data_IF_326370123665
#
_entry.id   IF_326370123665
#
_cell.length_a   1.000
_cell.length_b   1.000
_cell.length_c   1.000
_cell.angle_alpha   90.00
_cell.angle_beta   90.00
_cell.angle_gamma   90.00
#
_symmetry.space_group_name_H-M   'P 1'
#
loop_
_entity.id
_entity.type
_entity.pdbx_description
1 polymer ?
#
# COMPACT_ATOMS: atom_id res chain seq x y z
N UNK A 1 25.64 4.00 -28.78
CA UNK A 1 25.38 3.71 -27.27
C UNK A 1 24.06 3.71 -27.37
N UNK A 2 23.67 2.59 -26.27
CA UNK A 2 22.35 2.34 -26.25
C UNK A 2 22.10 3.51 -24.39
N UNK A 3 20.93 3.83 -24.69
CA UNK A 3 20.90 4.87 -23.20
C UNK A 3 19.43 4.44 -23.06
N UNK A 4 19.44 4.43 -21.59
CA UNK A 4 18.36 3.70 -20.61
C UNK A 4 17.84 4.73 -20.08
N UNK A 5 16.32 4.98 -19.60
CA UNK A 5 16.12 6.22 -18.77
C UNK A 5 15.53 5.17 -17.32
N UNK A 6 15.91 6.10 -16.16
CA UNK A 6 15.81 5.65 -14.76
C UNK A 6 14.98 6.28 -14.47
N UNK A 7 14.10 5.87 -13.85
CA UNK A 7 12.48 6.28 -13.63
C UNK A 7 12.29 6.55 -11.77
N UNK A 8 13.14 7.72 -11.15
CA UNK A 8 13.93 7.46 -9.56
C UNK A 8 12.15 8.01 -8.87
N UNK A 9 11.57 6.84 -8.40
CA UNK A 9 10.53 6.96 -7.40
C UNK A 9 11.04 7.55 -6.13
N UNK A 10 10.49 8.39 -5.63
CA UNK A 10 10.81 8.74 -4.04
C UNK A 10 9.40 9.05 -3.55
N UNK A 11 9.09 9.22 -1.94
CA UNK A 11 8.20 9.77 -1.38
C UNK A 11 8.44 11.08 -0.80
N UNK A 12 7.51 12.17 -0.69
CA UNK A 12 7.68 13.62 -0.22
C UNK A 12 7.41 13.84 1.16
N UNK A 13 7.89 15.20 1.66
CA UNK A 13 7.35 15.36 3.46
C UNK A 13 6.17 16.03 3.52
N UNK A 14 5.35 15.61 2.21
CA UNK A 14 3.89 16.49 3.10
C UNK A 14 3.06 15.71 3.88
N UNK A 15 2.43 16.31 4.79
CA UNK A 15 1.63 15.70 5.79
C UNK A 15 0.37 16.27 5.62
N UNK A 16 -0.81 15.61 5.68
CA UNK A 16 -0.67 14.22 6.74
C UNK A 16 -0.35 13.03 5.86
N UNK A 17 -0.40 13.28 4.65
CA UNK A 17 -0.28 12.17 3.53
C UNK A 17 0.72 12.55 2.70
N UNK A 18 1.91 11.34 2.49
CA UNK A 18 2.89 11.97 1.28
C UNK A 18 2.66 11.79 -0.07
N UNK A 19 3.44 12.23 -0.68
CA UNK A 19 2.51 12.03 -2.05
C UNK A 19 4.12 11.06 -2.92
N UNK A 20 3.96 10.58 -3.69
CA UNK A 20 5.07 9.88 -4.81
C UNK A 20 5.67 11.33 -5.77
N UNK A 21 6.72 11.26 -5.56
CA UNK A 21 7.05 12.55 -6.67
C UNK A 21 8.37 11.66 -7.64
N UNK A 22 8.39 11.79 -8.78
CA UNK A 22 9.50 11.04 -9.31
C UNK A 22 10.02 11.99 -10.90
N UNK A 23 10.89 11.48 -10.88
CA UNK A 23 12.01 11.99 -12.09
C UNK A 23 13.10 11.30 -12.71
N UNK A 24 13.26 10.94 -13.99
CA UNK A 24 14.29 10.61 -14.85
C UNK A 24 15.38 10.96 -15.64
N UNK A 25 16.68 10.02 -15.28
CA UNK A 25 17.80 10.29 -15.32
C UNK A 25 17.95 8.98 -16.78
N UNK A 26 18.73 9.62 -17.47
CA UNK A 26 19.07 9.52 -18.83
C UNK A 26 20.39 8.43 -18.38
N UNK A 27 21.07 7.39 -18.33
CA UNK A 27 22.06 6.95 -18.47
C UNK A 27 22.35 5.60 -19.88
N UNK A 28 23.87 6.12 -20.10
CA UNK A 28 24.76 5.45 -21.09
C UNK A 28 25.20 3.86 -20.88
N UNK A 29 24.30 3.05 -21.84
CA UNK A 29 24.86 1.81 -21.60
C UNK A 29 24.73 0.80 -20.04
N UNK A 30 23.65 1.30 -19.15
CA UNK A 30 23.23 0.58 -18.53
C UNK A 30 22.69 -0.60 -18.37
N UNK A 31 23.58 -1.31 -17.18
CA UNK A 31 23.40 -3.00 -17.17
C UNK A 31 21.83 -3.65 -16.84
N UNK A 32 21.04 -2.64 -16.48
CA UNK A 32 19.96 -3.02 -15.89
C UNK A 32 19.78 -3.92 -14.14
N UNK A 33 20.84 -3.25 -13.65
CA UNK A 33 21.08 -3.73 -12.26
C UNK A 33 21.13 -2.46 -11.37
N UNK A 34 20.42 -3.04 -10.05
CA UNK A 34 20.33 -2.19 -8.89
C UNK A 34 21.75 -1.38 -8.51
N UNK A 35 22.82 -2.62 -8.26
CA UNK A 35 24.00 -1.91 -8.17
C UNK A 35 24.86 -0.63 -9.06
N UNK A 36 24.20 -0.15 -9.89
CA UNK A 36 25.00 0.43 -11.16
C UNK A 36 23.76 1.72 -11.50
N UNK A 37 22.92 1.62 -10.75
CA UNK A 37 21.70 2.93 -10.25
C UNK A 37 22.72 4.02 -9.67
N UNK A 38 23.04 5.10 -10.12
CA UNK A 38 23.70 5.92 -9.13
C UNK A 38 22.81 6.61 -8.31
N UNK A 39 23.22 7.40 -7.06
CA UNK A 39 22.95 8.01 -6.11
C UNK A 39 22.16 9.35 -6.79
N UNK A 40 21.27 9.93 -6.69
CA UNK A 40 20.76 11.21 -7.11
C UNK A 40 20.53 12.09 -6.42
N UNK A 41 20.83 13.51 -6.86
CA UNK A 41 20.69 14.60 -5.49
C UNK A 41 18.94 15.10 -5.99
N UNK A 42 18.41 16.15 -5.16
CA UNK A 42 17.44 16.34 -5.57
C UNK A 42 16.94 17.92 -4.70
N UNK A 43 16.23 18.64 -5.52
CA UNK A 43 16.07 19.90 -4.52
C UNK A 43 14.76 19.49 -3.32
N UNK A 44 14.81 19.39 -2.03
CA UNK A 44 13.96 18.74 -1.16
C UNK A 44 13.24 19.68 -0.60
N UNK A 45 13.65 21.43 -0.88
CA UNK A 45 13.07 22.20 -0.77
C UNK A 45 11.34 22.56 -1.24
N UNK A 46 11.63 21.93 -2.29
CA UNK A 46 10.34 21.80 -3.30
C UNK A 46 9.31 20.94 -2.70
N UNK A 47 9.85 19.91 -2.07
CA UNK A 47 9.11 18.68 -1.48
C UNK A 47 8.54 18.24 0.00
N UNK A 48 9.19 19.59 0.71
CA UNK A 48 9.03 19.41 2.40
C UNK A 48 10.36 18.85 3.06
N UNK A 49 11.48 18.60 2.54
CA UNK A 49 12.32 17.42 3.16
C UNK A 49 13.21 18.67 3.24
N UNK A 50 13.50 19.56 2.74
CA UNK A 50 14.68 20.62 3.42
C UNK A 50 14.88 21.85 3.28
N UNK A 51 15.03 22.78 4.36
CA UNK A 51 15.13 24.11 3.82
C UNK A 51 16.07 24.52 2.71
N UNK A 52 15.65 25.90 2.42
CA UNK A 52 15.82 26.79 0.87
C UNK A 52 17.25 26.79 1.10
N UNK A 53 18.07 26.93 1.95
CA UNK A 53 19.53 26.88 2.17
C UNK A 53 20.43 26.11 2.82
N UNK A 54 19.82 24.80 2.34
CA UNK A 54 20.61 23.35 2.61
C UNK A 54 19.16 22.85 1.91
N UNK A 55 19.49 22.71 0.66
CA UNK A 55 18.30 22.10 0.27
C UNK A 55 18.37 20.51 -0.23
N UNK A 56 19.65 20.30 -0.49
CA UNK A 56 19.71 18.52 -1.19
C UNK A 56 19.59 17.96 -0.27
N UNK A 57 18.74 17.15 -1.07
CA UNK A 57 18.88 15.56 -0.16
C UNK A 57 19.00 14.56 -1.60
N UNK A 58 19.33 13.09 -1.25
CA UNK A 58 20.06 12.54 -2.08
C UNK A 58 18.34 11.35 -2.12
N UNK A 59 18.53 11.07 -3.16
CA UNK A 59 17.71 9.72 -3.88
C UNK A 59 18.82 8.39 -3.67
N UNK A 60 18.26 7.30 -2.93
CA UNK A 60 19.35 6.11 -2.94
C UNK A 60 18.25 4.85 -3.67
N UNK A 61 18.74 4.74 -4.46
CA UNK A 61 18.56 3.21 -5.33
C UNK A 61 18.15 1.97 -4.17
N UNK A 62 17.10 1.47 -4.25
CA UNK A 62 16.75 0.16 -3.38
C UNK A 62 15.95 -0.60 -3.98
N UNK A 63 15.42 -0.88 -5.17
CA UNK A 63 14.52 -1.76 -5.75
C UNK A 63 14.90 -1.40 -7.49
N UNK A 64 14.52 -1.93 -8.27
CA UNK A 64 14.87 -2.05 -10.06
C UNK A 64 14.03 -2.75 -10.26
N UNK A 65 12.88 -2.02 -11.29
CA UNK A 65 11.75 -3.05 -12.21
C UNK A 65 11.87 -2.71 -13.58
N UNK A 66 11.58 -3.30 -14.48
CA UNK A 66 11.58 -2.92 -15.89
C UNK A 66 10.37 -2.03 -15.76
N UNK A 67 10.59 -0.96 -16.99
CA UNK A 67 9.13 -0.38 -16.84
C UNK A 67 8.67 -0.22 -18.21
N UNK A 68 7.42 -1.08 -18.32
CA UNK A 68 6.61 -1.72 -19.25
C UNK A 68 5.87 -0.31 -20.06
N UNK A 69 6.34 0.58 -19.37
CA UNK A 69 5.55 1.77 -20.15
C UNK A 69 6.37 2.38 -21.44
N UNK A 70 7.40 2.09 -21.49
CA UNK A 70 8.83 2.89 -21.64
C UNK A 70 10.20 1.76 -22.67
N UNK A 71 10.13 2.14 -23.41
CA UNK A 71 11.29 1.36 -24.33
C UNK A 71 12.78 1.48 -23.61
N UNK A 72 13.81 0.75 -22.99
CA UNK A 72 14.47 0.81 -22.28
C UNK A 72 15.03 1.74 -21.13
N UNK A 73 13.56 1.11 -20.85
CA UNK A 73 12.82 1.99 -18.72
C UNK A 73 13.16 1.02 -17.81
N UNK A 74 13.02 1.70 -17.32
CA UNK A 74 13.47 0.91 -16.01
C UNK A 74 12.52 1.93 -14.73
N UNK A 75 11.78 1.80 -13.46
CA UNK A 75 11.32 2.25 -12.34
C UNK A 75 12.46 1.46 -11.17
N UNK A 76 13.14 2.61 -10.77
CA UNK A 76 13.81 2.70 -9.37
C UNK A 76 13.22 3.07 -8.44
N UNK A 77 12.97 2.23 -7.18
CA UNK A 77 12.34 2.96 -5.87
C UNK A 77 13.09 3.41 -5.35
N UNK A 78 13.24 4.30 -4.57
CA UNK A 78 14.69 5.09 -3.69
C UNK A 78 14.06 5.65 -2.67
N UNK A 79 15.04 5.14 -1.26
CA UNK A 79 15.17 6.14 -0.28
C UNK A 79 15.26 7.57 -0.25
N UNK A 80 15.08 8.40 0.66
CA UNK A 80 15.19 9.53 0.64
C UNK A 80 16.58 10.00 1.90
N UNK A 81 17.79 10.09 1.32
CA UNK A 81 18.39 10.66 2.67
C UNK A 81 18.85 11.87 2.96
N UNK A 82 19.35 12.73 3.86
CA UNK A 82 19.70 13.57 4.07
C UNK A 82 21.17 13.70 3.12
N UNK A 83 21.72 15.35 3.05
CA UNK A 83 22.87 15.36 2.29
C UNK A 83 24.61 15.01 3.08
N UNK A 84 24.30 14.62 3.96
CA UNK A 84 25.35 13.29 5.09
C UNK A 84 25.31 12.28 4.36
N UNK A 85 23.54 11.42 3.99
CA UNK A 85 23.69 10.34 3.80
C UNK A 85 23.23 9.31 4.80
N UNK A 86 22.59 9.84 6.05
CA UNK A 86 21.54 9.60 7.20
C UNK A 86 20.30 9.52 6.42
N UNK A 87 19.44 8.50 6.60
CA UNK A 87 18.01 8.22 6.46
C UNK A 87 17.12 9.86 6.79
N UNK A 88 16.70 10.61 5.78
CA UNK A 88 15.42 11.14 6.22
C UNK A 88 14.31 10.97 6.84
N UNK A 89 14.14 12.24 7.93
CA UNK A 89 12.96 11.69 8.62
C UNK A 89 11.62 11.47 7.73
N UNK A 90 11.24 11.94 6.95
CA UNK A 90 10.10 11.27 5.42
C UNK A 90 10.29 10.08 5.13
N UNK A 91 11.61 9.36 5.73
CA UNK A 91 11.73 7.78 5.28
C UNK A 91 11.18 6.48 5.91
N UNK A 92 10.09 6.33 5.16
CA UNK A 92 9.46 5.43 6.08
C UNK A 92 10.67 4.01 5.89
N UNK A 93 10.88 3.61 4.88
CA UNK A 93 11.42 2.57 4.47
C UNK A 93 12.87 1.91 5.83
N UNK A 94 13.52 3.12 5.82
CA UNK A 94 14.20 3.14 7.37
C UNK A 94 13.53 2.60 8.74
N UNK A 95 12.11 2.59 9.00
CA UNK A 95 11.57 2.45 10.09
C UNK A 95 11.67 0.41 9.87
N UNK A 96 11.75 0.04 8.82
CA UNK A 96 12.13 -1.18 8.96
C UNK A 96 13.79 -1.40 9.73
N UNK A 97 13.78 -1.55 10.84
CA UNK A 97 15.48 -1.65 11.25
C UNK A 97 15.96 -2.72 10.92
N UNK A 98 15.23 -4.06 11.09
CA UNK A 98 15.44 -5.44 10.62
C UNK A 98 15.09 -5.92 9.75
N UNK A 99 15.41 -6.43 8.18
CA UNK A 99 15.26 -7.35 7.52
C UNK A 99 15.15 -8.57 7.85
N UNK A 100 13.94 -8.45 8.52
CA UNK A 100 13.64 -10.35 8.63
C UNK A 100 12.63 -10.60 7.96
N UNK A 101 13.76 -11.49 6.54
CA UNK A 101 13.08 -11.77 5.42
C UNK A 101 12.22 -12.81 5.94
N UNK A 102 12.39 -13.12 7.14
CA UNK A 102 11.38 -14.27 7.91
C UNK A 102 9.86 -13.99 7.79
N UNK A 103 9.58 -12.65 7.90
CA UNK A 103 8.55 -11.86 7.65
C UNK A 103 7.72 -11.95 6.10
N UNK A 104 6.36 -12.34 5.93
CA UNK A 104 6.19 -12.33 4.70
C UNK A 104 4.52 -11.57 4.49
N UNK A 105 4.60 -10.42 3.72
CA UNK A 105 3.23 -9.74 3.54
C UNK A 105 3.01 -9.75 2.30
N UNK A 106 1.14 -9.71 2.55
CA UNK A 106 0.53 -9.73 1.31
C UNK A 106 -0.11 -8.39 1.67
N UNK A 107 -0.63 -7.37 0.72
CA UNK A 107 -1.63 -5.98 0.84
C UNK A 107 -2.53 -6.33 0.23
N UNK A 108 -3.42 -5.83 0.04
CA UNK A 108 -4.79 -5.44 -0.42
C UNK A 108 -4.98 -4.12 -0.52
N UNK A 109 -4.85 -3.46 -1.51
CA UNK A 109 -4.57 -1.64 -1.45
C UNK A 109 -5.95 -1.44 -2.09
N UNK A 110 -6.92 -1.29 -1.75
CA UNK A 110 -8.63 -0.62 -1.92
C UNK A 110 -7.98 0.91 -2.52
N UNK A 111 -8.43 1.47 -3.51
CA UNK A 111 -8.43 2.75 -3.88
C UNK A 111 -10.06 3.40 -4.27
N UNK A 112 -10.57 4.39 -4.67
CA UNK A 112 -11.07 4.73 -5.81
C UNK A 112 -10.53 5.46 -6.92
N UNK A 113 -11.39 5.26 -7.68
CA UNK A 113 -11.06 5.98 -9.22
C UNK A 113 -11.79 7.35 -9.32
N UNK A 114 -11.44 8.49 -9.48
CA UNK A 114 -12.35 8.99 -9.35
C UNK A 114 -12.01 10.36 -10.96
N UNK A 115 -13.32 10.06 -11.35
CA UNK A 115 -13.06 11.43 -12.57
C UNK A 115 -12.92 12.70 -12.45
N UNK A 116 -11.63 13.29 -13.33
CA UNK A 116 -11.15 14.62 -12.83
C UNK A 116 -11.71 15.96 -13.29
N UNK A 117 -13.25 15.46 -13.82
CA UNK A 117 -14.26 16.69 -14.40
C UNK A 117 -15.54 16.96 -13.06
N UNK A 118 -16.02 16.10 -12.35
CA UNK A 118 -16.76 15.78 -12.20
C UNK A 118 -16.38 15.20 -10.49
N UNK A 119 -15.06 15.42 -9.93
CA UNK A 119 -14.33 14.82 -8.53
C UNK A 119 -15.47 14.14 -7.97
N UNK A 120 -16.19 12.71 -8.66
CA UNK A 120 -16.95 11.68 -8.32
C UNK A 120 -16.21 10.62 -8.67
N UNK A 121 -16.43 9.54 -7.84
CA UNK A 121 -15.85 7.67 -8.16
C UNK A 121 -16.42 7.10 -9.48
N UNK A 122 -15.95 7.08 -10.50
CA UNK A 122 -16.52 6.21 -11.34
C UNK A 122 -17.99 5.48 -11.51
N UNK A 123 -18.91 6.06 -12.37
CA UNK A 123 -20.22 5.69 -12.02
C UNK A 123 -21.36 6.06 -11.40
N UNK A 124 -20.84 7.40 -10.76
CA UNK A 124 -21.39 8.35 -9.70
C UNK A 124 -22.25 9.02 -10.43
N UNK A 125 -23.94 9.03 -10.25
CA UNK A 125 -24.87 10.11 -11.85
C UNK A 125 -24.38 11.50 -10.80
N UNK A 126 -24.42 12.35 -12.35
CA UNK A 126 -23.86 14.03 -11.57
C UNK A 126 -24.88 14.38 -11.20
N UNK A 127 -24.65 14.85 -9.80
CA UNK A 127 -26.05 15.79 -9.22
C UNK A 127 -26.97 14.71 -8.88
N UNK A 128 -26.84 13.33 -8.91
CA UNK A 128 -27.73 12.75 -8.05
C UNK A 128 -27.50 11.74 -6.99
N UNK A 129 -27.76 10.92 -6.62
CA UNK A 129 -27.47 10.00 -5.30
C UNK A 129 -26.72 8.92 -5.28
N UNK A 130 -25.77 8.58 -4.90
CA UNK A 130 -25.09 7.76 -4.95
C UNK A 130 -25.85 6.21 -5.11
N UNK A 131 -25.83 5.07 -5.67
CA UNK A 131 -26.35 4.04 -5.56
C UNK A 131 -26.07 3.28 -4.29
N UNK A 132 -26.83 2.44 -3.45
CA UNK A 132 -26.09 1.55 -2.27
C UNK A 132 -24.79 1.22 -2.51
N UNK A 133 -23.83 0.98 -1.82
CA UNK A 133 -22.84 0.12 -1.76
C UNK A 133 -23.41 -1.47 -2.23
N UNK A 134 -22.33 -2.81 -2.20
CA UNK A 134 -22.67 -4.19 -1.89
C UNK A 134 -22.91 -4.92 -3.65
N UNK A 135 -23.89 -4.18 -4.24
CA UNK A 135 -24.48 -4.52 -6.42
C UNK A 135 -23.11 -4.24 -6.90
N UNK A 136 -21.71 -3.32 -6.70
CA UNK A 136 -20.74 -3.29 -7.26
C UNK A 136 -19.60 -4.20 -6.80
N UNK A 137 -19.72 -5.34 -6.15
CA UNK A 137 -18.21 -6.38 -5.30
C UNK A 137 -18.26 -7.24 -7.05
N UNK A 138 -17.51 -7.84 -7.09
CA UNK A 138 -17.14 -8.20 -7.70
C UNK A 138 -17.82 -8.64 -9.13
N UNK A 139 -18.35 -7.63 -9.93
CA UNK A 139 -19.50 -7.41 -10.54
C UNK A 139 -19.10 -7.42 -12.15
N UNK A 140 -19.98 -8.01 -12.84
CA UNK A 140 -19.91 -8.21 -14.27
C UNK A 140 -21.02 -7.02 -14.95
N UNK A 141 -20.11 -6.46 -16.31
CA UNK A 141 -21.20 -5.67 -17.13
C UNK A 141 -21.16 -4.52 -16.84
N UNK A 142 -21.47 -3.56 -17.56
CA UNK A 142 -21.44 -2.10 -17.78
C UNK A 142 -22.44 -1.39 -17.05
N UNK A 143 -23.70 -2.09 -16.25
CA UNK A 143 -24.40 -1.83 -15.66
C UNK A 143 -23.41 -0.96 -14.23
N UNK A 144 -22.67 -1.97 -13.64
CA UNK A 144 -22.33 -2.02 -12.07
C UNK A 144 -20.67 -2.06 -11.93
N UNK A 145 -20.24 -2.18 -13.24
CA UNK A 145 -18.54 -2.31 -13.37
C UNK A 145 -18.29 -1.10 -14.26
N UNK A 146 -17.24 -0.19 -13.40
CA UNK A 146 -16.61 0.95 -13.53
C UNK A 146 -15.29 0.98 -13.66
N UNK A 147 -14.33 1.39 -14.93
CA UNK A 147 -13.20 1.69 -14.76
C UNK A 147 -12.28 0.25 -14.72
N UNK A 148 -13.23 -0.76 -15.21
CA UNK A 148 -12.20 -2.08 -15.35
C UNK A 148 -10.97 -2.09 -16.68
N UNK A 149 -11.18 -1.18 -17.64
CA UNK A 149 -10.01 -1.03 -18.58
C UNK A 149 -8.96 -0.50 -18.33
N UNK A 150 -8.90 -0.02 -17.23
CA UNK A 150 -7.93 1.03 -16.35
C UNK A 150 -7.21 0.06 -15.56
N UNK A 151 -8.18 -0.53 -14.96
CA UNK A 151 -7.32 -1.44 -13.66
C UNK A 151 -6.85 -2.83 -14.31
N UNK A 152 -7.66 -3.47 -15.65
CA UNK A 152 -6.64 -4.30 -16.11
C UNK A 152 -5.75 -3.89 -16.84
N UNK A 153 -5.41 -2.78 -17.35
CA UNK A 153 -4.06 -1.92 -18.11
C UNK A 153 -3.17 -2.22 -16.86
N UNK A 154 -3.88 -1.79 -15.78
CA UNK A 154 -2.52 -1.32 -14.77
C UNK A 154 -2.43 -2.93 -14.47
N UNK A 155 -2.98 -3.83 -13.47
CA UNK A 155 -2.27 -5.31 -13.80
C UNK A 155 -1.65 -6.29 -14.71
N UNK A 156 -1.62 -5.41 -15.96
CA UNK A 156 -0.59 -5.72 -17.31
C UNK A 156 0.55 -5.24 -16.94
N UNK A 157 0.38 -4.22 -16.47
CA UNK A 157 1.64 -2.97 -16.41
C UNK A 157 2.49 -3.61 -14.74
N UNK A 158 1.54 -4.09 -14.09
CA UNK A 158 2.23 -4.69 -12.82
C UNK A 158 2.97 -5.99 -12.92
N UNK A 159 2.67 -6.94 -13.94
CA UNK A 159 2.85 -8.27 -13.93
C UNK A 159 4.18 -7.95 -14.82
N UNK A 160 4.42 -7.12 -15.73
CA UNK A 160 5.07 -6.92 -17.24
C UNK A 160 6.31 -6.78 -16.30
N UNK A 161 6.26 -5.11 -15.56
CA UNK A 161 7.14 -5.50 -13.98
C UNK A 161 7.94 -5.63 -13.38
N UNK A 162 7.03 -6.91 -13.59
CA UNK A 162 7.77 -8.26 -12.52
C UNK A 162 7.53 -8.43 -11.03
N UNK A 163 6.57 -7.57 -10.77
CA UNK A 163 5.97 -7.12 -9.39
C UNK A 163 4.60 -8.41 -8.92
N UNK A 164 5.11 -8.97 -7.61
CA UNK A 164 4.66 -10.22 -7.22
C UNK A 164 3.02 -10.06 -7.04
N UNK A 165 2.18 -10.16 -8.29
CA UNK A 165 0.85 -9.50 -8.59
C UNK A 165 -0.01 -10.67 -8.07
N UNK A 166 -1.13 -10.32 -7.18
CA UNK A 166 -1.84 -11.63 -7.13
C UNK A 166 -3.33 -11.35 -7.38
N UNK A 167 -4.04 -10.09 -7.62
CA UNK A 167 -5.42 -10.21 -8.16
C UNK A 167 -5.58 -8.76 -7.98
N UNK A 168 -7.13 -8.64 -8.58
CA UNK A 168 -7.82 -7.32 -8.82
C UNK A 168 -9.37 -8.22 -8.37
N UNK A 169 -10.19 -6.92 -8.05
CA UNK A 169 -11.38 -7.34 -7.49
C UNK A 169 -12.12 -5.80 -7.65
N UNK A 170 -13.23 -5.64 -8.07
CA UNK A 170 -13.94 -4.78 -7.68
C UNK A 170 -14.38 -4.72 -6.81
N UNK A 171 -14.36 -3.75 -5.70
CA UNK A 171 -14.97 -3.51 -4.43
C UNK A 171 -16.82 -2.89 -3.56
N UNK A 172 -17.16 -2.77 -2.98
CA UNK A 172 -18.25 -2.89 -2.80
C UNK A 172 -18.81 -1.58 -3.03
N UNK A 173 -18.18 -0.11 -3.70
CA UNK A 173 -18.74 1.15 -4.20
C UNK A 173 -18.27 0.82 -5.39
N UNK A 174 -19.31 2.31 -5.82
CA UNK A 174 -19.20 1.95 -7.42
C UNK A 174 -18.00 3.11 -8.21
N UNK A 175 -16.59 2.82 -8.66
CA UNK A 175 -15.76 3.06 -9.15
C UNK A 175 -14.38 2.53 -7.85
N UNK A 176 -15.05 1.75 -7.16
CA UNK A 176 -14.10 1.31 -6.06
C UNK A 176 -13.63 0.03 -6.33
N UNK A 177 -11.97 -0.05 -6.58
CA UNK A 177 -11.05 -1.45 -6.73
C UNK A 177 -9.93 -1.53 -5.73
N UNK A 178 -9.52 -3.00 -5.38
CA UNK A 178 -8.96 -3.53 -5.32
C UNK A 178 -8.05 -4.10 -6.03
N UNK A 179 -5.99 -3.73 -5.49
CA UNK A 179 -4.98 -4.69 -6.52
C UNK A 179 -4.21 -5.66 -5.06
N UNK A 180 -3.64 -6.39 -5.23
CA UNK A 180 -3.61 -7.38 -4.19
C UNK A 180 -1.67 -7.41 -4.71
N UNK A 181 -0.84 -7.58 -3.78
CA UNK A 181 0.56 -7.69 -3.54
C UNK A 181 1.58 -8.42 -2.55
N UNK A 182 2.11 -9.63 -2.51
CA UNK A 182 2.63 -10.15 -2.12
C UNK A 182 4.40 -10.35 -1.88
N UNK A 183 4.99 -9.90 -1.36
CA UNK A 183 6.06 -10.30 -0.87
C UNK A 183 6.86 -10.79 -0.05
N UNK A 184 8.13 -11.92 -0.30
CA UNK A 184 8.85 -12.08 0.79
C UNK A 184 10.03 -11.13 1.21
N UNK A 185 9.43 -10.40 2.75
CA UNK A 185 10.42 -9.52 3.16
C UNK A 185 9.73 -8.24 3.18
N UNK A 186 9.71 -7.75 4.63
CA UNK A 186 9.27 -6.28 4.45
C UNK A 186 9.23 -5.14 3.73
N UNK A 187 10.93 -4.84 3.71
CA UNK A 187 11.05 -3.87 2.53
C UNK A 187 11.06 -3.91 1.09
N UNK A 188 10.79 -5.19 0.66
CA UNK A 188 10.24 -5.88 -0.85
C UNK A 188 8.95 -5.52 -0.62
N UNK A 189 7.53 -5.56 0.07
CA UNK A 189 6.37 -5.68 0.15
C UNK A 189 5.92 -3.82 0.04
N UNK A 190 6.88 -3.18 0.79
CA UNK A 190 6.58 -2.26 0.56
C UNK A 190 7.23 -1.26 -0.62
N UNK A 191 8.58 -1.44 -1.35
CA UNK A 191 8.47 -1.30 -2.47
C UNK A 191 7.84 -1.47 -3.48
N UNK A 192 7.16 -2.90 -3.39
CA UNK A 192 6.25 -2.87 -4.36
C UNK A 192 4.98 -2.46 -4.26
N UNK A 193 4.33 -2.17 -3.01
CA UNK A 193 3.40 -1.80 -3.44
C UNK A 193 2.93 -0.06 -3.75
N UNK A 194 4.53 0.51 -2.96
CA UNK A 194 4.79 2.01 -3.92
C UNK A 194 4.39 1.94 -5.10
N UNK A 195 5.36 0.67 -6.37
CA UNK A 195 5.69 0.81 -7.56
C UNK A 195 4.20 0.18 -8.32
N UNK A 196 3.59 -0.51 -7.53
CA UNK A 196 2.43 -0.81 -7.92
C UNK A 196 1.19 0.83 -8.01
N UNK A 197 1.40 1.64 -7.06
CA UNK A 197 0.88 2.55 -6.74
C UNK A 197 1.23 3.75 -7.56
N UNK A 198 2.39 3.37 -8.06
CA UNK A 198 3.50 4.45 -9.44
C UNK A 198 2.66 4.50 -10.62
N UNK A 199 2.32 3.10 -10.93
CA UNK A 199 2.04 2.22 -12.11
C UNK A 199 0.58 2.93 -12.21
N UNK A 200 -0.52 2.77 -11.28
CA UNK A 200 -1.69 2.94 -11.44
C UNK A 200 -2.19 4.90 -11.59
N UNK A 201 -1.12 5.51 -10.83
CA UNK A 201 -1.39 6.67 -10.98
C UNK A 201 -0.45 6.65 -12.04
N UNK A 202 0.38 6.61 -12.64
CA UNK A 202 0.59 7.25 -13.72
C UNK A 202 0.01 6.92 -15.25
N UNK A 203 -1.03 5.92 -15.14
CA UNK A 203 -1.79 5.72 -15.55
C UNK A 203 -3.10 5.97 -15.94
N UNK A 204 -3.34 6.87 -14.79
CA UNK A 204 -4.84 7.68 -14.88
C UNK A 204 -4.16 8.44 -15.45
N UNK A 205 -3.09 9.56 -16.00
CA UNK A 205 -2.79 10.53 -16.59
C UNK A 205 -3.28 10.30 -18.03
N UNK A 206 -3.38 9.41 -18.82
CA UNK A 206 -3.85 8.59 -20.03
C UNK A 206 -5.29 9.12 -20.16
N UNK A 207 -5.99 8.28 -18.53
CA UNK A 207 -7.46 8.29 -19.05
C UNK A 207 -8.54 9.59 -18.63
N UNK A 208 -8.05 11.06 -17.55
CA UNK A 208 -8.45 11.60 -17.29
C UNK A 208 -9.23 11.46 -16.12
N UNK A 209 -8.76 10.48 -15.10
CA UNK A 209 -8.81 9.99 -13.73
C UNK A 209 -7.68 10.61 -13.10
N UNK A 210 -8.23 10.34 -11.89
CA UNK A 210 -7.07 9.96 -10.64
C UNK A 210 -7.44 9.37 -9.81
N UNK A 211 -6.27 8.55 -8.79
CA UNK A 211 -6.64 7.46 -7.78
C UNK A 211 -6.76 8.66 -6.19
N UNK A 212 -7.93 8.37 -5.08
CA UNK A 212 -8.36 8.42 -4.27
C UNK A 212 -7.59 7.51 -3.33
N UNK A 213 -6.93 7.86 -2.60
CA UNK A 213 -6.50 6.55 -1.26
C UNK A 213 -6.97 7.20 0.13
N UNK A 214 -7.72 8.12 0.16
CA UNK A 214 -8.58 8.73 1.51
C UNK A 214 -9.56 7.42 1.70
N UNK A 215 -9.39 7.05 3.49
CA UNK A 215 -10.21 5.91 3.79
C UNK A 215 -11.19 5.90 3.76
N UNK A 216 -12.20 7.42 3.84
CA UNK A 216 -13.41 7.34 3.44
C UNK A 216 -13.68 9.23 2.62
N UNK A 217 -13.36 8.83 1.06
CA UNK A 217 -13.43 9.77 0.29
C UNK A 217 -14.67 10.67 0.18
N UNK A 218 -15.65 10.23 0.00
CA UNK A 218 -16.87 10.86 0.08
C UNK A 218 -17.48 11.26 1.33
N UNK A 219 -17.06 11.35 2.80
CA UNK A 219 -16.86 11.83 3.93
C UNK A 219 -17.76 10.48 4.58
N UNK A 220 -17.77 11.14 5.86
CA UNK A 220 -17.66 9.91 6.98
C UNK A 220 -19.27 9.78 7.43
N UNK A 221 -20.29 10.80 6.93
CA UNK A 221 -21.22 10.66 6.88
C UNK A 221 -22.35 9.98 5.93
N UNK A 222 -21.52 8.90 4.98
CA UNK A 222 -22.29 8.25 4.43
C UNK A 222 -21.98 6.92 5.01
N UNK A 223 -22.85 5.96 4.34
CA UNK A 223 -23.50 4.85 4.97
C UNK A 223 -22.14 3.47 3.83
N UNK A 224 -20.91 3.71 4.12
CA UNK A 224 -19.82 2.94 3.00
C UNK A 224 -19.40 2.89 3.83
N UNK A 225 -18.22 1.35 3.34
CA UNK A 225 -17.44 0.55 3.61
C UNK A 225 -16.29 1.73 4.11
N UNK A 226 -15.78 2.86 3.25
CA UNK A 226 -14.44 3.39 3.05
C UNK A 226 -13.47 2.28 2.56
N UNK A 227 -12.02 2.49 2.30
CA UNK A 227 -11.04 2.44 1.64
C UNK A 227 -9.65 1.67 2.66
N UNK A 228 -9.66 0.78 2.40
CA UNK A 228 -8.38 0.10 3.67
C UNK A 228 -6.73 -0.57 2.85
N UNK A 229 -6.03 -1.09 3.05
CA UNK A 229 -4.89 -1.74 2.80
C UNK A 229 -4.71 -2.74 4.02
N UNK A 230 -5.52 -3.78 3.74
CA UNK A 230 -5.20 -4.78 4.58
C UNK A 230 -3.82 -5.53 4.85
N UNK A 231 -3.50 -5.57 5.85
CA UNK A 231 -2.00 -6.58 5.96
C UNK A 231 -2.08 -7.94 6.33
N UNK A 232 -2.33 -9.15 5.09
CA UNK A 232 -1.80 -10.14 5.22
C UNK A 232 -0.05 -10.19 5.85
N UNK A 233 -0.23 -10.83 7.13
CA UNK A 233 1.17 -11.40 7.54
C UNK A 233 1.62 -12.35 7.76
N UNK A 234 2.95 -13.10 7.83
CA UNK A 234 3.37 -14.35 8.21
C UNK A 234 4.48 -14.64 9.00
N UNK A 235 5.30 -15.37 9.89
CA UNK A 235 6.59 -15.56 9.56
C UNK A 235 6.41 -16.95 9.87
N UNK A 236 7.88 -17.65 10.19
CA UNK A 236 8.13 -19.14 10.24
C UNK A 236 7.16 -20.02 11.59
N UNK A 237 7.45 -19.19 12.65
CA UNK A 237 6.47 -19.62 13.53
C UNK A 237 4.79 -19.65 13.25
N UNK A 238 4.26 -18.63 12.63
CA UNK A 238 2.49 -18.76 12.15
C UNK A 238 2.45 -19.97 10.57
N UNK A 239 3.51 -19.94 10.18
CA UNK A 239 3.20 -20.63 9.51
C UNK A 239 3.70 -22.02 9.48
N UNK A 240 3.90 -22.64 10.16
CA UNK A 240 4.32 -24.05 10.75
C UNK A 240 4.41 -24.71 12.09
N UNK A 241 3.85 -23.71 13.28
CA UNK A 241 3.54 -24.00 14.62
C UNK A 241 2.09 -24.96 14.91
N UNK A 242 1.70 -24.97 13.72
CA UNK A 242 0.12 -26.03 14.61
C UNK A 242 -0.73 -25.56 15.24
N UNK A 243 -0.53 -24.40 16.07
CA UNK A 243 -1.23 -24.24 17.33
C UNK A 243 -1.98 -23.38 17.59
N UNK A 244 -3.37 -23.42 17.98
CA UNK A 244 -4.14 -22.11 17.78
C UNK A 244 -3.90 -20.91 19.41
N UNK A 245 -3.41 -21.90 20.52
CA UNK A 245 -2.56 -21.10 21.32
C UNK A 245 -1.45 -19.84 21.11
N UNK A 246 -1.00 -20.30 19.75
CA UNK A 246 0.31 -19.54 19.53
C UNK A 246 -0.52 -18.16 18.59
N UNK A 247 -1.14 -18.59 17.46
CA UNK A 247 -2.22 -17.45 17.07
C UNK A 247 -2.75 -16.74 18.03
N UNK A 248 -3.44 -17.20 19.55
CA UNK A 248 -4.12 -16.34 20.02
C UNK A 248 -3.10 -15.56 20.82
N UNK A 249 -2.15 -16.01 21.25
CA UNK A 249 -0.92 -15.43 21.98
C UNK A 249 -0.32 -14.21 20.98
N UNK A 250 -0.19 -14.45 19.81
CA UNK A 250 0.38 -13.19 19.05
C UNK A 250 -0.87 -12.40 18.74
N UNK A 251 -2.17 -12.39 18.80
CA UNK A 251 -3.16 -11.68 18.47
C UNK A 251 -3.41 -10.83 19.53
N UNK A 252 -3.05 -11.37 20.94
CA UNK A 252 -3.13 -10.45 22.40
C UNK A 252 -1.73 -9.23 22.47
N UNK A 253 -0.93 -10.26 21.95
CA UNK A 253 0.11 -8.86 21.54
C UNK A 253 0.31 -7.59 21.13
N UNK A 254 -1.38 -7.91 20.28
CA UNK A 254 -1.51 -6.36 19.44
C UNK A 254 -2.61 -5.27 20.68
N UNK A 255 -3.01 -6.23 21.39
CA UNK A 255 -4.20 -5.33 22.39
C UNK A 255 -3.34 -3.81 23.23
N UNK A 256 -2.24 -4.25 23.98
CA UNK A 256 -1.79 -2.74 24.73
C UNK A 256 -1.09 -1.98 23.65
N UNK A 257 -1.09 -2.48 22.31
CA UNK A 257 -0.43 -1.37 21.58
C UNK A 257 -1.26 -0.91 20.81
N UNK A 258 -2.36 -0.86 20.89
CA UNK A 258 -3.26 -0.28 19.50
C UNK A 258 -3.64 0.95 19.14
N UNK A 259 -3.17 1.98 20.28
CA UNK A 259 -2.76 3.18 19.88
C UNK A 259 -1.33 3.01 18.65
N UNK A 260 -0.67 2.34 19.04
CA UNK A 260 0.92 2.52 18.18
C UNK A 260 0.67 2.35 16.94
N UNK A 261 -0.14 1.14 17.03
CA UNK A 261 -0.56 1.07 15.42
C UNK A 261 -1.12 1.88 14.33
N UNK A 262 -2.92 2.30 15.36
CA UNK A 262 -3.15 3.46 14.44
C UNK A 262 -2.28 4.75 14.36
N UNK A 263 -1.62 4.77 14.91
CA UNK A 263 -0.39 6.16 14.32
C UNK A 263 0.40 6.37 13.57
N UNK A 264 0.49 4.58 13.30
CA UNK A 264 1.23 3.89 11.72
C UNK A 264 0.40 3.84 10.43
N UNK A 265 -1.00 3.64 10.82
CA UNK A 265 -1.78 2.93 9.60
C UNK A 265 -2.41 3.89 8.62
N UNK A 266 -2.34 4.88 8.33
CA UNK A 266 -2.91 6.04 7.59
C UNK A 266 -3.44 7.09 8.35
N UNK A 267 -3.75 8.49 7.75
CA UNK A 267 -4.29 9.48 8.13
C UNK A 267 -6.33 8.72 8.18
N UNK A 268 -7.03 10.24 8.89
CA UNK A 268 -7.99 9.85 8.99
C UNK A 268 -8.73 8.11 9.12
N UNK A 269 -8.47 7.80 9.55
CA UNK A 269 -8.51 6.38 9.77
C UNK A 269 -9.80 6.06 11.04
N UNK A 270 -10.25 6.85 11.54
CA UNK A 270 -11.26 7.13 12.46
C UNK A 270 -12.42 7.46 11.57
N UNK A 271 -12.35 7.73 10.75
CA UNK A 271 -13.64 7.92 9.75
C UNK A 271 -13.92 6.93 9.11
N UNK A 272 -13.15 5.23 9.33
CA UNK A 272 -13.67 4.47 8.42
C UNK A 272 -13.46 3.47 9.66
N UNK A 273 -12.82 3.48 10.59
CA UNK A 273 -12.90 2.40 11.91
C UNK A 273 -13.76 2.77 12.72
N UNK A 274 -15.35 2.70 12.46
CA UNK A 274 -16.33 3.40 13.32
C UNK A 274 -16.71 2.28 14.43
N UNK A 275 -16.47 0.72 14.17
CA UNK A 275 -17.51 -0.27 14.08
C UNK A 275 -18.28 -1.02 13.63
N UNK A 276 -19.30 -0.28 12.81
CA UNK A 276 -19.71 -0.22 11.51
C UNK A 276 -19.10 -1.22 10.27
N UNK A 277 -19.48 -1.42 8.56
CA UNK A 277 -19.40 -1.44 7.73
C UNK A 277 -17.63 -2.51 7.80
N UNK A 278 -17.96 -3.70 8.30
CA UNK A 278 -17.12 -4.91 8.93
C UNK A 278 -15.53 -4.10 9.36
N UNK A 279 -16.01 -3.30 10.33
CA UNK A 279 -14.51 -2.73 10.77
C UNK A 279 -14.90 -2.72 12.17
N UNK A 280 -13.40 -2.94 13.04
CA UNK A 280 -13.77 -3.12 14.59
C UNK A 280 -13.91 -1.07 14.48
N UNK A 281 -14.06 -0.79 15.70
CA UNK A 281 -13.73 0.63 15.96
C UNK A 281 -12.09 0.70 16.80
N UNK A 282 -11.83 1.96 15.89
CA UNK A 282 -10.87 2.45 16.04
C UNK A 282 -10.06 2.43 17.43
N UNK A 283 -10.73 2.22 18.93
CA UNK A 283 -10.34 2.53 20.25
C UNK A 283 -10.74 0.66 20.39
N UNK A 284 -11.04 0.33 19.85
CA UNK A 284 -11.15 -1.03 20.23
C UNK A 284 -9.72 -2.41 19.86
N UNK A 285 -9.94 -3.15 20.30
CA UNK A 285 -9.68 -4.52 19.30
C UNK A 285 -10.03 -5.70 19.75
N UNK A 286 -10.24 -6.25 18.82
CA UNK A 286 -10.66 -7.85 18.31
C UNK A 286 -9.76 -8.83 17.78
N UNK A 287 -10.23 -9.94 17.70
CA UNK A 287 -9.69 -10.88 16.72
C UNK A 287 -10.58 -12.22 16.51
N UNK A 288 -10.87 -12.72 15.73
CA UNK A 288 -11.44 -14.07 15.32
C UNK A 288 -11.59 -14.63 13.92
N UNK A 289 -12.19 -16.01 14.10
CA UNK A 289 -11.33 -16.80 12.98
C UNK A 289 -12.65 -16.42 11.82
N UNK A 290 -12.29 -16.05 10.42
CA UNK A 290 -13.45 -15.62 9.36
C UNK A 290 -14.39 -14.42 10.07
N UNK A 291 -13.93 -13.80 10.86
CA UNK A 291 -14.76 -12.51 11.65
C UNK A 291 -14.18 -10.85 10.61
N UNK A 292 -14.53 -10.83 10.27
CA UNK A 292 -14.23 -9.39 8.72
C UNK A 292 -14.88 -8.07 9.79
N UNK A 293 -15.21 -8.20 10.88
CA UNK A 293 -15.63 -7.17 11.87
C UNK A 293 -14.67 -6.64 12.61
N UNK A 294 -13.14 -8.10 12.77
CA UNK A 294 -12.33 -7.68 13.98
C UNK A 294 -11.26 -7.21 13.46
N UNK A 295 -10.50 -6.92 14.63
CA UNK A 295 -9.04 -5.91 13.98
C UNK A 295 -8.12 -6.78 13.56
N UNK A 296 -8.13 -8.06 13.66
CA UNK A 296 -7.20 -9.14 13.69
C UNK A 296 -8.09 -10.20 13.03
N UNK A 297 -8.20 -10.64 11.58
CA UNK A 297 -8.78 -11.57 11.00
C UNK A 297 -7.52 -12.65 11.11
N UNK A 298 -8.21 -14.09 11.62
CA UNK A 298 -7.70 -15.63 11.19
C UNK A 298 -8.57 -16.01 9.67
N UNK A 299 -7.46 -16.26 9.03
CA UNK A 299 -8.79 -16.84 7.80
C UNK A 299 -8.73 -18.26 7.80
N UNK A 300 -9.83 -18.83 7.51
CA UNK A 300 -10.57 -19.96 7.92
C UNK A 300 -9.66 -21.26 7.24
N UNK A 301 -8.70 -20.65 6.21
CA UNK A 301 -7.83 -21.44 5.35
C UNK A 301 -6.29 -22.20 6.08
N UNK A 302 -6.15 -20.96 7.13
CA UNK A 302 -4.97 -21.47 8.45
C UNK A 302 -5.61 -22.04 9.22
N UNK A 303 -6.79 -22.13 10.00
CA UNK A 303 -7.38 -23.12 10.67
C UNK A 303 -7.64 -24.23 10.12
N UNK A 304 -8.01 -24.62 8.71
CA UNK A 304 -8.20 -26.02 8.06
C UNK A 304 -6.78 -25.98 7.80
N UNK A 305 -5.89 -26.07 7.49
CA UNK A 305 -4.30 -26.35 7.45
C UNK A 305 -3.78 -26.58 8.85
N UNK A 306 -4.41 -26.73 9.64
CA UNK A 306 -4.44 -26.95 11.11
C UNK A 306 -3.23 -26.15 11.60
N UNK A 307 -3.81 -24.38 11.90
CA UNK A 307 -2.88 -23.74 12.28
C UNK A 307 -1.74 -23.26 11.84
N UNK A 308 -1.50 -23.52 10.63
CA UNK A 308 -0.14 -23.38 9.09
C UNK A 308 -0.54 -21.97 8.08
N UNK A 309 -0.34 -20.65 8.43
CA UNK A 309 -0.59 -19.96 7.31
C UNK A 309 -0.85 -18.03 7.88
N UNK A 310 -1.42 -17.57 7.99
CA UNK A 310 -0.69 -15.63 8.34
C UNK A 310 -2.23 -15.70 9.18
N UNK A 311 -2.10 -13.98 9.58
CA UNK A 311 -2.94 -13.31 9.56
C UNK A 311 -3.55 -12.10 9.17
N UNK A 312 -4.44 -11.38 8.98
CA UNK A 312 -4.98 -10.18 8.53
C UNK A 312 -5.13 -9.21 9.47
N UNK A 313 -4.28 -8.22 9.10
CA UNK A 313 -4.34 -6.77 9.96
C UNK A 313 -5.70 -5.90 8.92
N UNK A 314 -6.43 -5.87 9.50
CA UNK A 314 -7.57 -4.74 9.16
C UNK A 314 -7.97 -3.84 9.41
N UNK A 315 -7.10 -2.96 9.75
CA UNK A 315 -7.20 -1.52 10.35
C UNK A 315 -6.52 -0.89 9.53
N UNK A 316 -5.41 -1.24 8.77
CA UNK A 316 -4.49 0.08 8.33
C UNK A 316 -5.86 0.66 7.57
N UNK A 317 -5.26 1.77 6.95
CA UNK A 317 -6.06 2.73 5.83
C UNK A 317 -5.36 2.72 4.27
N UNK A 318 -6.11 2.86 3.56
CA UNK A 318 -5.58 3.04 2.21
C UNK A 318 -4.37 3.81 1.99
N UNK A 319 -4.71 4.67 2.84
CA UNK A 319 -3.52 5.75 2.67
C UNK A 319 -2.57 5.65 3.23
N UNK A 320 -2.18 4.48 3.83
CA UNK A 320 -1.47 3.82 4.70
C UNK A 320 -0.26 3.67 4.41
N UNK A 321 1.26 4.29 5.02
CA UNK A 321 2.68 3.34 4.52
C UNK A 321 3.13 2.17 4.83
N UNK A 322 3.38 1.35 3.58
CA UNK A 322 3.04 0.24 3.94
C UNK A 322 4.27 -0.34 4.59
N UNK A 323 5.54 0.43 4.61
CA UNK A 323 7.27 0.37 5.49
C UNK A 323 6.17 0.22 7.00
N UNK A 324 5.65 1.15 7.20
CA UNK A 324 5.31 1.79 8.39
C UNK A 324 4.34 0.72 8.90
N UNK A 325 3.60 0.22 8.45
CA UNK A 325 2.76 -0.84 9.07
C UNK A 325 3.36 -2.12 9.46
N UNK A 326 4.07 -2.33 8.08
CA UNK A 326 5.15 -3.75 8.31
C UNK A 326 6.22 -3.40 9.42
N UNK A 327 6.71 -2.44 9.39
CA UNK A 327 7.92 -2.30 10.79
C UNK A 327 6.88 -2.16 12.33
N UNK A 328 5.96 -2.20 12.00
CA UNK A 328 4.76 -1.94 13.45
C UNK A 328 4.26 -3.40 13.53
N UNK A 329 3.85 -3.96 12.76
CA UNK A 329 3.61 -5.36 12.56
C UNK A 329 4.82 -6.36 13.14
N UNK A 330 5.93 -6.29 12.63
CA UNK A 330 6.96 -6.76 12.80
C UNK A 330 7.18 -6.93 14.44
N UNK A 331 7.58 -5.85 14.67
CA UNK A 331 7.34 -5.01 16.46
C UNK A 331 6.93 -5.76 17.23
N UNK A 332 5.67 -5.81 17.17
CA UNK A 332 4.65 -6.53 17.90
C UNK A 332 4.00 -8.26 17.33
N UNK A 333 5.08 -8.90 16.48
CA UNK A 333 4.96 -10.02 16.70
C UNK A 333 6.20 -10.65 17.77
N UNK A 334 6.77 -9.94 17.03
CA UNK A 334 8.44 -10.05 17.75
C UNK A 334 8.26 -10.06 19.51
N UNK A 335 7.52 -9.49 20.13
CA UNK A 335 7.20 -9.19 21.45
C UNK A 335 6.31 -10.02 21.90
N UNK A 336 5.68 -11.13 21.04
CA UNK A 336 4.24 -12.04 21.85
C UNK A 336 5.49 -12.75 22.78
N UNK A 337 4.96 -13.02 23.98
CA UNK A 337 5.24 -13.81 24.48
C UNK A 337 4.69 -15.38 24.26
N UNK A 338 5.76 -16.17 23.16
CA UNK A 338 5.30 -17.83 22.73
C UNK A 338 5.49 -18.99 23.76
#
# INVERSE_FOLDING_TARGET
>A
MAKSKLEYIWLDGYYPTQNMRSKTKVEENFSGKLEDCPIWSFDGSSTKQAEGNSSDCLLKPVAIYPDPARINGYLVMTEVLNADGTPHESNGRATIEDEDNDFWFGFEQEYFIMDTKTQLPLGFPVGGYPAPQGMYYCSVGGKNTHGRALVEEHANLCIDAGLNFEGINQEVASGQWEFQLFAKGAKKAGDEIWIGRYLLDRLTEKYGYYIEYHPKPLGKDLDWNGSGMHANFSNSTLRTCGSKETYEKICEAFRPVVKEHISVYGEFNDQRLTGDHETQSIDQFSYGISDRGASIRIPIITVEKGWKGWLEDRRPASNGDPYKIAARIIKTVKSAKL
#
